data_IF_091331260513
#
_entry.id   IF_091331260513
#
_cell.length_a   1.000
_cell.length_b   1.000
_cell.length_c   1.000
_cell.angle_alpha   90.00
_cell.angle_beta   90.00
_cell.angle_gamma   90.00
#
_symmetry.space_group_name_H-M   'P 1'
#
loop_
_entity.id
_entity.type
_entity.pdbx_description
1 polymer ?
#
# COMPACT_ATOMS: atom_id res chain seq x y z
N UNK A 1 -49.68 20.08 -43.73
CA UNK A 1 -48.52 20.74 -42.94
C UNK A 1 -48.30 20.13 -41.47
N UNK A 2 -49.44 19.68 -40.61
CA UNK A 2 -49.61 19.59 -39.63
C UNK A 2 -48.30 18.21 -39.09
N UNK A 3 -48.66 17.10 -39.88
CA UNK A 3 -48.21 16.02 -39.90
C UNK A 3 -46.30 15.25 -40.15
N UNK A 4 -45.68 16.68 -40.84
CA UNK A 4 -44.71 16.55 -41.22
C UNK A 4 -44.02 17.24 -39.90
N UNK A 5 -43.96 17.78 -38.91
CA UNK A 5 -43.51 18.65 -37.92
C UNK A 5 -43.88 17.60 -36.72
N UNK A 6 -44.48 17.08 -36.67
CA UNK A 6 -44.51 15.52 -36.04
C UNK A 6 -43.60 14.66 -35.82
N UNK A 7 -43.08 14.14 -37.40
CA UNK A 7 -42.14 13.29 -37.86
C UNK A 7 -40.43 13.46 -37.16
N UNK A 8 -40.29 15.00 -37.51
CA UNK A 8 -38.60 15.49 -36.98
C UNK A 8 -38.75 15.55 -35.33
N UNK A 9 -39.69 15.53 -34.93
CA UNK A 9 -39.83 15.40 -33.00
C UNK A 9 -39.64 14.10 -32.84
N UNK A 10 -39.64 13.01 -33.29
CA UNK A 10 -39.68 11.96 -33.01
C UNK A 10 -38.14 10.95 -33.84
N UNK A 11 -37.41 11.67 -34.65
CA UNK A 11 -36.28 11.29 -35.20
C UNK A 11 -35.13 11.85 -34.30
N UNK A 12 -35.60 12.90 -33.39
CA UNK A 12 -34.25 13.58 -32.29
C UNK A 12 -33.80 13.07 -31.25
N UNK A 13 -35.14 12.32 -30.60
CA UNK A 13 -35.08 11.44 -29.84
C UNK A 13 -34.37 10.70 -29.43
N UNK A 14 -33.98 9.81 -30.57
CA UNK A 14 -32.88 8.45 -30.69
C UNK A 14 -32.01 8.15 -31.12
N UNK A 15 -31.22 9.29 -31.07
CA UNK A 15 -29.92 9.66 -31.47
C UNK A 15 -28.92 10.46 -31.02
N UNK A 16 -29.26 10.24 -29.00
CA UNK A 16 -28.08 10.22 -28.20
C UNK A 16 -27.70 8.79 -27.75
N UNK A 17 -26.65 8.55 -28.29
CA UNK A 17 -25.66 7.29 -27.84
C UNK A 17 -25.54 7.82 -26.15
N UNK A 18 -26.53 7.00 -25.10
CA UNK A 18 -26.19 7.06 -23.86
C UNK A 18 -24.52 6.73 -23.64
N UNK A 19 -23.44 7.23 -23.83
CA UNK A 19 -22.45 7.04 -22.86
C UNK A 19 -22.50 6.90 -21.44
N UNK A 20 -22.89 5.72 -21.35
CA UNK A 20 -22.31 5.20 -19.63
C UNK A 20 -20.93 5.35 -19.81
N UNK A 21 -20.99 5.96 -18.72
CA UNK A 21 -19.87 7.02 -18.26
C UNK A 21 -19.28 5.62 -17.06
N UNK A 22 -18.57 4.70 -17.57
CA UNK A 22 -17.54 3.91 -16.61
C UNK A 22 -16.77 4.15 -15.43
N UNK A 23 -17.65 3.89 -14.39
CA UNK A 23 -17.04 4.10 -12.46
C UNK A 23 -16.04 3.91 -12.59
N UNK A 24 -15.17 4.82 -13.01
CA UNK A 24 -13.70 4.00 -12.60
C UNK A 24 -13.47 4.09 -11.37
N UNK A 25 -12.83 3.42 -10.41
CA UNK A 25 -12.13 2.86 -9.10
C UNK A 25 -11.66 3.84 -8.43
N UNK A 26 -12.24 4.69 -7.03
CA UNK A 26 -11.33 5.20 -6.43
C UNK A 26 -9.74 4.99 -6.28
N UNK A 27 -9.63 6.17 -5.79
CA UNK A 27 -7.80 5.81 -5.28
C UNK A 27 -8.05 5.03 -4.10
N UNK A 28 -9.15 5.65 -3.24
CA UNK A 28 -8.93 4.86 -2.01
C UNK A 28 -8.95 3.05 -2.18
N UNK A 29 -10.12 2.76 -3.13
CA UNK A 29 -10.00 1.30 -3.31
C UNK A 29 -9.06 0.82 -4.09
N UNK A 30 -8.06 1.21 -5.14
CA UNK A 30 -6.67 0.96 -5.56
C UNK A 30 -5.69 0.57 -4.61
N UNK A 31 -5.96 1.49 -3.59
CA UNK A 31 -4.71 1.76 -2.57
C UNK A 31 -4.67 0.31 -1.50
N UNK A 32 -6.48 0.29 -0.87
CA UNK A 32 -6.82 -0.77 -0.15
C UNK A 32 -6.39 -2.33 -0.63
N UNK A 33 -6.70 -2.56 -2.16
CA UNK A 33 -6.51 -3.59 -2.89
C UNK A 33 -4.96 -4.05 -2.96
N UNK A 34 -4.34 -2.43 -3.53
CA UNK A 34 -2.93 -2.98 -3.48
C UNK A 34 -2.19 -3.73 -1.84
N UNK A 35 -2.14 -2.97 -0.57
CA UNK A 35 -2.03 -3.40 0.25
C UNK A 35 -3.06 -4.65 0.89
N UNK A 36 -3.74 -4.95 0.28
CA UNK A 36 -4.24 -6.18 0.42
C UNK A 36 -3.88 -7.56 -0.56
N UNK A 37 -3.24 -7.27 -1.64
CA UNK A 37 -2.70 -7.92 -2.58
C UNK A 37 -1.37 -7.97 -1.71
N UNK A 38 -0.07 -7.44 -1.15
CA UNK A 38 1.12 -7.04 -0.60
C UNK A 38 1.62 -7.51 0.72
N UNK A 39 -0.53 -8.22 1.83
CA UNK A 39 -0.55 -8.03 2.93
C UNK A 39 0.35 -9.12 3.33
N UNK A 40 0.24 -10.59 2.36
CA UNK A 40 1.11 -11.80 2.68
C UNK A 40 2.45 -11.81 3.03
N UNK A 41 3.21 -11.07 2.00
CA UNK A 41 4.72 -10.44 1.87
C UNK A 41 4.86 -9.20 2.83
N UNK A 42 4.05 -8.51 3.34
CA UNK A 42 4.54 -7.48 4.33
C UNK A 42 4.72 -8.56 6.17
N UNK A 43 3.31 -9.62 6.22
CA UNK A 43 3.50 -10.39 7.05
C UNK A 43 4.77 -11.15 7.72
N UNK A 44 4.99 -11.80 6.08
CA UNK A 44 6.53 -12.87 6.14
C UNK A 44 7.22 -12.18 6.72
N UNK A 45 7.36 -10.55 6.40
CA UNK A 45 8.98 -9.46 6.29
C UNK A 45 8.95 -9.15 8.11
N UNK A 46 7.59 -8.76 8.34
CA UNK A 46 7.02 -8.87 10.16
C UNK A 46 7.62 -9.87 10.87
N UNK A 47 7.03 -11.09 10.60
CA UNK A 47 7.69 -12.31 11.17
C UNK A 47 8.94 -12.59 11.04
N UNK A 48 9.92 -12.49 9.59
CA UNK A 48 11.36 -13.05 9.29
C UNK A 48 12.16 -11.90 10.31
N UNK A 49 11.51 -10.85 10.69
CA UNK A 49 12.37 -9.78 11.24
C UNK A 49 11.92 -10.20 13.03
N UNK A 50 10.86 -10.34 13.54
CA UNK A 50 10.56 -10.40 14.83
C UNK A 50 10.89 -11.90 15.20
N UNK A 51 10.64 -12.72 14.36
CA UNK A 51 10.72 -14.36 15.02
C UNK A 51 9.05 -14.80 15.56
N UNK A 52 8.38 -14.07 15.69
CA UNK A 52 6.72 -13.89 15.42
C UNK A 52 6.03 -12.65 14.76
N UNK A 53 4.58 -13.21 14.71
CA UNK A 53 3.33 -12.21 14.40
C UNK A 53 3.47 -11.23 15.16
N UNK A 54 3.82 -9.71 14.74
CA UNK A 54 3.83 -8.51 15.55
C UNK A 54 2.62 -7.83 14.70
N UNK A 55 2.05 -6.94 15.60
CA UNK A 55 0.83 -6.48 15.05
C UNK A 55 1.31 -5.03 14.53
N UNK A 56 0.48 -4.50 13.62
CA UNK A 56 0.59 -3.51 13.02
C UNK A 56 0.00 -2.85 12.17
N UNK A 57 -0.48 -1.38 12.52
CA UNK A 57 -1.72 -0.59 12.24
C UNK A 57 -1.41 0.61 11.35
N UNK A 58 -1.93 1.21 10.19
CA UNK A 58 -1.85 2.23 9.10
C UNK A 58 -0.15 1.70 8.30
N UNK A 59 -0.53 0.84 7.21
CA UNK A 59 0.01 0.59 5.91
C UNK A 59 0.23 1.55 5.18
N UNK A 60 1.06 2.11 4.78
CA UNK A 60 1.29 3.68 3.68
C UNK A 60 2.24 2.75 2.52
N UNK A 61 1.84 3.00 1.26
CA UNK A 61 2.48 2.49 0.32
C UNK A 61 3.09 4.43 -0.26
N UNK A 62 4.21 4.29 0.15
CA UNK A 62 5.00 5.48 -0.10
C UNK A 62 5.94 5.86 -1.55
N UNK A 63 5.81 4.41 -2.02
CA UNK A 63 6.74 4.97 -3.72
C UNK A 63 6.02 3.92 -4.66
N UNK A 64 5.72 3.99 -5.81
CA UNK A 64 5.73 2.86 -6.90
C UNK A 64 6.80 3.10 -7.57
N UNK A 65 7.33 2.53 -8.49
CA UNK A 65 8.33 3.04 -9.59
C UNK A 65 8.24 1.93 -10.28
N UNK A 66 7.84 1.99 -12.10
CA UNK A 66 7.61 0.63 -12.87
C UNK A 66 8.95 0.79 -13.13
N UNK A 67 9.86 -0.51 -13.12
CA UNK A 67 10.63 -0.82 -13.49
C UNK A 67 11.10 -0.57 -15.54
N UNK A 68 10.39 -0.83 -16.41
CA UNK A 68 10.42 -0.75 -17.52
C UNK A 68 8.99 -0.18 -17.58
N UNK A 69 9.05 0.69 -19.30
CA UNK A 69 7.96 1.17 -20.06
C UNK A 69 7.09 -0.03 -20.40
N UNK A 70 5.75 -0.16 -20.25
CA UNK A 70 4.77 -1.16 -20.59
C UNK A 70 5.31 -2.72 -20.16
N UNK A 71 5.72 -2.50 -19.11
CA UNK A 71 5.81 -4.18 -18.07
C UNK A 71 5.68 -3.75 -17.13
N UNK A 72 4.91 -5.13 -16.38
CA UNK A 72 4.48 -5.40 -15.55
C UNK A 72 5.30 -5.24 -13.95
N UNK A 73 6.35 -5.12 -13.74
CA UNK A 73 7.31 -5.15 -12.73
C UNK A 73 7.59 -4.04 -12.01
N UNK A 74 7.55 -3.71 -10.83
CA UNK A 74 7.38 -2.70 -9.84
C UNK A 74 7.94 -2.78 -8.71
N UNK A 75 8.96 -1.81 -8.18
CA UNK A 75 9.48 -1.22 -6.92
C UNK A 75 8.87 -0.64 -6.06
N UNK A 76 8.21 -0.96 -5.09
CA UNK A 76 6.87 -0.78 -4.51
C UNK A 76 7.46 -0.60 -2.60
N UNK A 77 7.53 0.80 -1.88
CA UNK A 77 8.10 1.00 -0.65
C UNK A 77 6.68 0.95 -0.03
N UNK A 78 6.49 0.56 1.39
CA UNK A 78 5.56 0.35 2.19
C UNK A 78 6.31 0.90 3.24
N UNK A 79 5.65 1.71 4.80
CA UNK A 79 5.44 1.99 5.44
C UNK A 79 5.06 1.45 6.66
N UNK A 80 5.26 0.67 7.62
CA UNK A 80 3.87 0.07 8.82
C UNK A 80 4.59 0.85 10.34
N UNK A 81 3.45 0.82 10.76
CA UNK A 81 3.64 1.07 12.24
C UNK A 81 3.43 -0.30 13.26
N UNK A 82 4.44 -0.59 13.82
CA UNK A 82 4.70 -2.11 14.66
C UNK A 82 4.16 -1.73 16.37
N UNK A 83 3.49 -2.52 16.85
CA UNK A 83 3.07 -2.20 18.24
C UNK A 83 2.66 -3.93 18.89
N UNK A 84 3.66 -4.06 19.89
CA UNK A 84 3.46 -4.46 20.86
C UNK A 84 1.62 -4.70 21.76
N UNK A 85 1.10 -3.42 22.13
CA UNK A 85 -0.25 -3.78 22.44
C UNK A 85 -0.81 -2.55 21.96
N UNK A 86 -1.90 -2.80 21.33
CA UNK A 86 -2.97 -1.94 20.52
C UNK A 86 -2.97 -0.43 20.81
N UNK A 87 -3.03 -0.47 23.01
CA UNK A 87 -3.33 1.07 23.75
C UNK A 87 -2.17 1.53 24.10
N UNK A 88 -1.18 0.73 24.12
CA UNK A 88 0.35 1.67 25.00
C UNK A 88 1.51 1.22 23.55
N UNK A 89 2.20 2.64 23.39
CA UNK A 89 3.40 2.94 22.52
C UNK A 89 4.29 2.15 23.23
N UNK A 90 5.93 1.79 22.62
CA UNK A 90 5.72 2.41 21.51
C UNK A 90 5.86 1.81 20.44
N UNK A 91 5.33 2.43 19.32
CA UNK A 91 5.55 2.16 17.90
C UNK A 91 7.03 2.05 17.32
N UNK A 92 7.21 0.63 16.88
CA UNK A 92 8.47 0.75 15.62
C UNK A 92 7.75 1.38 13.90
N UNK A 93 8.53 1.53 13.15
CA UNK A 93 8.41 1.91 12.37
C UNK A 93 9.37 1.17 11.22
N UNK A 94 8.23 0.47 10.48
CA UNK A 94 9.33 -0.45 9.73
C UNK A 94 9.51 0.30 7.80
N UNK A 95 9.87 0.05 7.23
CA UNK A 95 10.03 0.84 5.72
C UNK A 95 10.63 -0.68 5.25
N UNK A 96 9.48 -1.15 4.01
CA UNK A 96 9.92 -2.55 2.96
C UNK A 96 9.91 -2.15 1.61
N UNK A 97 10.59 -2.73 1.19
CA UNK A 97 10.83 -2.34 -0.33
C UNK A 97 10.77 -3.57 -1.03
N UNK A 98 9.67 -3.77 -1.78
CA UNK A 98 9.05 -4.91 -2.51
C UNK A 98 9.46 -4.68 -4.17
N UNK A 99 9.70 -5.68 -4.87
CA UNK A 99 9.80 -6.15 -6.14
C UNK A 99 8.67 -7.17 -6.10
N UNK A 100 7.35 -6.00 -6.95
CA UNK A 100 6.13 -6.67 -7.19
C UNK A 100 6.52 -7.21 -8.74
N UNK A 101 6.31 -8.27 -9.20
CA UNK A 101 5.66 -8.95 -10.24
C UNK A 101 4.88 -9.84 -10.49
N UNK A 102 4.79 -10.00 -12.08
CA UNK A 102 3.24 -10.85 -12.12
C UNK A 102 3.73 -11.92 -11.66
N UNK A 103 4.61 -13.03 -11.46
CA UNK A 103 4.20 -14.30 -10.88
C UNK A 103 4.86 -13.88 -9.40
N UNK A 104 5.05 -12.80 -8.73
CA UNK A 104 5.08 -13.20 -7.18
C UNK A 104 6.09 -11.66 -6.62
N UNK A 105 5.93 -11.36 -5.38
CA UNK A 105 6.20 -10.38 -4.70
C UNK A 105 7.86 -10.71 -3.97
N UNK A 106 8.24 -10.36 -4.35
CA UNK A 106 9.63 -10.30 -3.40
C UNK A 106 10.59 -9.22 -2.41
N UNK A 107 10.35 -9.38 -1.14
CA UNK A 107 11.36 -8.16 -0.28
C UNK A 107 13.01 -8.19 -0.85
N UNK A 108 13.08 -6.73 -0.85
CA UNK A 108 14.24 -6.06 -1.63
C UNK A 108 15.38 -5.41 -0.18
N UNK A 109 14.28 -5.21 0.34
CA UNK A 109 15.24 -4.39 1.63
C UNK A 109 13.83 -4.47 2.77
N UNK A 110 14.35 -4.49 3.96
CA UNK A 110 13.47 -4.34 5.45
C UNK A 110 14.46 -3.17 6.07
N UNK A 111 14.22 -1.80 6.12
CA UNK A 111 14.36 -1.38 7.67
C UNK A 111 13.55 -1.77 8.76
N UNK A 112 14.27 -1.51 9.78
CA UNK A 112 13.59 -1.78 11.60
C UNK A 112 13.96 -0.22 12.32
N UNK A 113 13.36 0.57 12.19
CA UNK A 113 13.13 2.09 13.41
C UNK A 113 12.77 1.77 14.53
N UNK A 114 13.45 0.90 15.22
CA UNK A 114 13.00 0.58 17.11
C UNK A 114 12.65 2.06 17.49
N UNK A 115 11.53 1.97 18.41
CA UNK A 115 10.75 2.42 19.22
C UNK A 115 11.81 3.52 20.19
N UNK A 116 11.28 4.36 20.87
CA UNK A 116 11.72 5.24 21.90
C UNK A 116 12.69 4.14 23.07
N UNK A 117 11.53 3.74 23.55
CA UNK A 117 12.05 2.17 24.45
C UNK A 117 12.70 1.40 24.01
N UNK A 118 13.16 1.29 22.88
CA UNK A 118 14.45 0.44 22.27
C UNK A 118 15.41 1.20 22.04
N UNK A 119 15.35 2.39 21.29
CA UNK A 119 16.50 3.56 21.30
C UNK A 119 17.24 3.71 22.56
N UNK A 120 16.23 3.92 23.48
CA UNK A 120 16.89 4.13 24.83
C UNK A 120 17.74 3.00 25.25
N UNK A 121 17.49 2.05 25.51
CA UNK A 121 17.69 0.26 25.71
C UNK A 121 18.60 0.24 25.13
N UNK A 122 19.12 0.77 23.68
CA UNK A 122 20.02 0.34 22.96
C UNK A 122 21.24 0.95 22.88
N UNK A 123 20.99 2.38 23.75
CA UNK A 123 21.79 3.28 23.97
C UNK A 123 22.72 3.17 25.43
N UNK A 124 21.70 2.62 26.49
CA UNK A 124 22.58 2.23 27.66
C UNK A 124 23.09 0.93 27.27
N UNK A 125 23.08 0.17 26.80
CA UNK A 125 23.68 -0.98 26.50
C UNK A 125 24.92 -0.67 26.03
N UNK A 126 24.85 0.41 24.76
CA UNK A 126 26.02 0.97 24.28
C UNK A 126 27.04 1.57 24.99
N UNK A 127 26.60 1.80 25.89
CA UNK A 127 27.25 3.23 26.96
C UNK A 127 28.04 1.85 27.79
N UNK A 128 27.13 0.96 28.44
CA UNK A 128 27.85 -0.17 29.41
C UNK A 128 28.94 -0.67 28.79
N UNK A 129 29.01 -1.24 27.34
CA UNK A 129 29.87 -2.29 26.48
C UNK A 129 31.48 -0.70 26.31
N UNK A 130 31.24 0.62 26.81
CA UNK A 130 32.46 1.37 26.29
C UNK A 130 33.07 1.50 27.39
N UNK A 131 32.40 1.30 28.46
CA UNK A 131 33.63 1.76 29.52
C UNK A 131 34.18 0.12 30.59
N UNK A 132 34.46 -0.98 29.52
CA UNK A 132 35.30 -1.62 29.99
C UNK A 132 36.43 -1.93 28.74
#
# INVERSE_FOLDING_TARGET
MKKLFLICFLFCFVWSPAYASEKQPTYELLHDTSLTTLHPSITEQVVNHYGYLKLYDATIITHIKRQHEGGFNFDVAVVLHTFEHAHNPPYGKETIVFNVRPFGVKALYFKHEGDATEKESKAISRRNNRGH
#
